data_IF_807623250583
#
_entry.id   IF_807623250583
#
_cell.length_a   1.000
_cell.length_b   1.000
_cell.length_c   1.000
_cell.angle_alpha   90.00
_cell.angle_beta   90.00
_cell.angle_gamma   90.00
#
_symmetry.space_group_name_H-M   'P 1'
#
loop_
_entity.id
_entity.type
_entity.pdbx_description
1 polymer ?
#
# COMPACT_ATOMS: atom_id res chain seq x y z
N UNK A 1 -3.02 -43.37 -0.29
CA UNK A 1 -2.67 -42.37 -0.32
C UNK A 1 -1.46 -42.46 1.10
N UNK A 2 -0.29 -42.25 1.07
CA UNK A 2 0.37 -42.05 1.91
C UNK A 2 0.38 -41.33 3.15
N UNK A 3 0.04 -41.06 4.27
CA UNK A 3 0.19 -40.27 5.35
C UNK A 3 0.93 -39.44 5.40
N UNK A 4 2.33 -39.77 5.00
CA UNK A 4 3.13 -38.98 4.52
C UNK A 4 2.96 -37.37 3.65
N UNK A 5 2.72 -38.13 2.46
CA UNK A 5 2.21 -37.54 1.51
C UNK A 5 1.13 -36.44 1.41
N UNK A 6 0.17 -36.90 2.59
CA UNK A 6 -1.10 -36.09 2.64
C UNK A 6 -0.34 -35.24 3.80
N UNK A 7 0.39 -34.61 4.49
CA UNK A 7 1.00 -33.70 5.53
C UNK A 7 1.96 -33.22 4.64
N UNK A 8 2.64 -33.42 3.72
CA UNK A 8 3.46 -32.78 2.34
C UNK A 8 2.93 -32.25 1.44
N UNK A 9 1.55 -32.52 1.48
CA UNK A 9 0.44 -32.04 0.49
C UNK A 9 0.04 -30.57 1.07
N UNK A 10 -0.55 -30.82 2.73
CA UNK A 10 -0.68 -30.16 2.99
C UNK A 10 0.08 -28.65 3.69
N UNK A 11 1.43 -29.10 4.11
CA UNK A 11 2.41 -28.14 4.10
C UNK A 11 2.35 -26.88 3.04
N UNK A 12 2.18 -27.71 1.88
CA UNK A 12 3.09 -27.11 0.26
C UNK A 12 1.57 -26.04 -0.21
N UNK A 13 0.42 -26.54 0.64
CA UNK A 13 -1.01 -25.80 0.83
C UNK A 13 -0.75 -24.58 1.34
N UNK A 14 -0.14 -24.41 3.00
CA UNK A 14 -0.13 -23.44 3.73
C UNK A 14 1.17 -22.97 3.41
N UNK A 15 1.89 -22.82 2.72
CA UNK A 15 2.96 -22.16 2.26
C UNK A 15 2.97 -21.36 1.03
N UNK A 16 1.66 -21.85 0.24
CA UNK A 16 1.94 -21.14 -1.08
C UNK A 16 0.64 -19.94 -0.92
N UNK A 17 -0.06 -19.72 0.28
CA UNK A 17 -1.18 -18.14 0.93
C UNK A 17 -0.25 -17.60 1.67
N UNK A 18 0.67 -17.24 1.71
CA UNK A 18 0.94 -16.69 2.71
C UNK A 18 1.93 -15.16 1.63
N UNK A 19 1.80 -15.48 0.34
CA UNK A 19 1.82 -14.68 -0.79
C UNK A 19 1.55 -13.19 -1.23
N UNK A 20 -0.03 -12.93 -0.57
CA UNK A 20 -1.19 -12.20 -0.97
C UNK A 20 -1.22 -10.75 -0.11
N UNK A 21 -0.20 -10.86 1.06
CA UNK A 21 -0.65 -10.06 2.29
C UNK A 21 -0.37 -8.13 1.99
N UNK A 22 0.07 -7.87 0.97
CA UNK A 22 1.27 -6.76 0.57
C UNK A 22 0.85 -5.23 -0.08
N UNK A 23 -0.60 -5.62 -0.48
CA UNK A 23 -1.42 -4.30 -0.38
C UNK A 23 -2.05 -3.90 0.57
N UNK A 24 -1.25 -3.53 1.42
CA UNK A 24 -1.54 -2.48 2.17
C UNK A 24 -1.62 -0.99 2.11
N UNK A 25 -2.79 -0.22 1.92
CA UNK A 25 -2.62 1.22 2.29
C UNK A 25 -1.99 1.77 2.30
N UNK A 26 -0.13 1.78 2.57
CA UNK A 26 0.42 2.75 2.87
C UNK A 26 0.25 3.77 2.66
N UNK A 27 0.63 4.57 3.93
CA UNK A 27 1.21 6.27 4.49
C UNK A 27 1.94 6.38 3.83
N UNK A 28 2.69 7.44 3.32
CA UNK A 28 3.81 7.63 2.51
C UNK A 28 4.29 9.13 2.64
N UNK A 29 5.35 9.49 3.77
CA UNK A 29 5.68 10.70 4.19
C UNK A 29 6.46 11.67 3.50
N UNK A 30 6.53 12.74 3.32
CA UNK A 30 7.25 13.22 2.09
C UNK A 30 7.60 14.39 3.43
N UNK A 31 8.93 15.25 2.61
CA UNK A 31 9.22 16.19 3.17
C UNK A 31 8.63 17.74 2.21
N UNK A 32 9.59 18.77 2.38
CA UNK A 32 8.94 20.10 1.42
C UNK A 32 9.14 20.12 0.17
N UNK A 33 10.15 19.06 -0.16
CA UNK A 33 10.73 18.89 -1.54
C UNK A 33 9.81 17.77 -1.68
N UNK A 34 8.82 17.10 -1.70
CA UNK A 34 8.15 15.83 -1.81
C UNK A 34 9.52 14.81 -1.69
N UNK A 35 10.50 14.74 -1.18
CA UNK A 35 10.79 13.91 -0.66
C UNK A 35 10.54 12.62 0.65
N UNK A 36 10.93 11.29 0.10
CA UNK A 36 10.28 10.23 0.77
C UNK A 36 10.95 10.36 2.50
N UNK A 37 10.51 10.78 3.67
CA UNK A 37 11.10 10.57 4.55
C UNK A 37 10.22 10.16 6.15
N UNK A 38 10.86 10.41 7.35
CA UNK A 38 9.92 9.99 8.61
C UNK A 38 9.28 10.70 8.71
N UNK A 39 8.21 10.33 9.13
CA UNK A 39 6.76 10.83 9.80
C UNK A 39 7.04 11.90 10.55
N UNK A 40 7.96 11.77 11.49
CA UNK A 40 8.93 13.04 12.48
C UNK A 40 9.54 14.11 11.35
N UNK A 41 9.93 14.06 10.13
CA UNK A 41 10.20 15.15 9.55
C UNK A 41 9.52 15.98 7.68
N UNK A 42 7.96 15.21 8.50
CA UNK A 42 7.29 14.99 7.12
C UNK A 42 6.47 16.55 7.32
N UNK A 43 6.64 17.30 5.84
CA UNK A 43 5.58 18.51 5.80
C UNK A 43 4.40 17.86 4.82
N UNK A 44 4.63 16.72 4.46
CA UNK A 44 3.61 16.16 3.95
C UNK A 44 3.25 14.65 4.29
N UNK A 45 1.72 13.79 3.54
CA UNK A 45 1.91 13.19 3.60
C UNK A 45 0.66 12.54 2.98
N UNK A 46 1.05 10.99 1.65
CA UNK A 46 -0.25 10.70 0.54
C UNK A 46 -0.80 9.25 1.51
N UNK A 47 -2.01 9.29 2.05
CA UNK A 47 -3.10 7.90 2.08
C UNK A 47 -2.87 7.29 0.84
N UNK A 48 -2.97 5.68 1.25
CA UNK A 48 -2.93 4.85 0.00
C UNK A 48 -4.23 5.19 -1.00
N UNK A 49 -3.83 4.67 -2.20
CA UNK A 49 -4.15 4.62 -3.57
C UNK A 49 -5.78 4.13 -3.43
N UNK A 50 -7.13 4.77 -3.44
CA UNK A 50 -7.99 4.13 -4.27
C UNK A 50 -8.57 4.04 -5.47
N UNK A 51 -8.86 2.68 -6.04
CA UNK A 51 -9.71 2.62 -6.83
C UNK A 51 -10.87 3.08 -7.13
N UNK A 52 -11.63 4.12 -7.95
CA UNK A 52 -12.85 4.46 -8.04
C UNK A 52 -13.02 4.90 -9.28
N UNK A 53 -14.34 5.07 -9.96
CA UNK A 53 -15.01 5.73 -11.31
C UNK A 53 -13.86 5.58 -12.47
N UNK A 54 -13.18 4.41 -12.37
CA UNK A 54 -12.11 3.70 -13.28
C UNK A 54 -11.08 4.27 -13.56
N UNK A 55 -10.52 5.11 -12.22
CA UNK A 55 -9.31 5.33 -12.11
C UNK A 55 -8.40 5.45 -10.50
N UNK A 56 -7.14 5.52 -10.36
CA UNK A 56 -6.70 5.36 -9.22
C UNK A 56 -6.46 6.99 -8.78
N UNK A 57 -7.02 7.10 -7.17
CA UNK A 57 -7.59 8.43 -6.38
C UNK A 57 -6.50 8.15 -5.29
N UNK A 58 -5.84 9.57 -5.47
CA UNK A 58 -4.69 9.43 -4.49
C UNK A 58 -4.68 11.00 -3.90
N UNK A 59 -4.87 11.27 -2.86
CA UNK A 59 -4.49 12.65 -1.81
C UNK A 59 -3.38 13.18 -0.48
N UNK A 60 -2.99 13.61 -0.80
CA UNK A 60 -1.91 14.71 0.21
C UNK A 60 -2.49 15.49 1.28
N UNK A 61 -2.03 15.20 2.08
CA UNK A 61 -2.34 15.94 2.82
C UNK A 61 -0.62 16.56 3.53
N UNK A 62 -1.22 18.32 4.12
CA UNK A 62 -0.14 18.46 4.95
C UNK A 62 -0.10 17.81 6.77
N UNK A 63 0.93 18.20 7.19
CA UNK A 63 1.22 17.21 8.38
C UNK A 63 -0.10 16.83 8.88
N UNK A 64 -0.22 18.43 9.18
CA UNK A 64 -1.77 18.86 10.36
C UNK A 64 -3.02 18.00 9.75
N UNK A 65 -3.33 17.46 8.59
CA UNK A 65 -4.56 16.74 8.40
C UNK A 65 -5.21 17.64 7.24
N UNK A 66 -4.95 18.49 6.54
CA UNK A 66 -5.46 19.58 5.12
C UNK A 66 -5.21 19.04 3.95
N UNK A 67 -5.66 19.19 3.77
CA UNK A 67 -5.87 18.57 2.19
C UNK A 67 -4.92 19.31 1.08
N UNK A 68 -4.26 19.05 0.87
CA UNK A 68 -3.18 19.80 0.03
C UNK A 68 -3.33 20.06 -1.14
N UNK A 69 -3.72 18.67 -2.12
CA UNK A 69 -4.01 18.00 -3.01
C UNK A 69 -4.74 16.82 -3.22
N UNK A 70 -5.16 16.49 -4.25
CA UNK A 70 -5.83 15.28 -4.73
C UNK A 70 -5.94 15.61 -6.15
N UNK A 71 -5.20 13.85 -6.59
CA UNK A 71 -4.83 13.46 -7.93
C UNK A 71 -5.70 12.28 -8.22
N UNK A 72 -5.41 12.40 -9.78
CA UNK A 72 -5.96 10.72 -10.41
C UNK A 72 -5.30 10.00 -11.59
N UNK A 73 -4.86 8.60 -11.71
CA UNK A 73 -4.02 8.20 -12.44
C UNK A 73 -4.81 6.82 -13.03
N UNK A 74 -4.70 6.55 -14.20
CA UNK A 74 -4.65 5.52 -14.78
C UNK A 74 -4.18 3.93 -14.25
N UNK A 75 -2.83 4.36 -13.82
CA UNK A 75 -2.20 3.60 -12.41
C UNK A 75 -2.11 3.36 -11.66
N UNK A 76 -1.93 2.58 -10.42
CA UNK A 76 -1.72 2.44 -9.16
C UNK A 76 -0.65 3.21 -8.23
N UNK A 77 0.81 2.98 -9.60
CA UNK A 77 2.14 3.35 -9.04
C UNK A 77 2.88 4.51 -9.21
N UNK A 78 1.94 5.99 -9.92
CA UNK A 78 2.90 6.98 -10.49
C UNK A 78 3.67 7.20 -9.18
#
# INVERSE_FOLDING_TARGET
>A
MNSIIKKILLIGIAICSISTIYSQNKIVYFDENFDTVSKAQAAYYRTGVKFNNSRYEFKDYYIDGTLQFEGGSSSATE
#
